data_IF_856840503219
#
_entry.id   IF_856840503219
#
_cell.length_a   1.000
_cell.length_b   1.000
_cell.length_c   1.000
_cell.angle_alpha   90.00
_cell.angle_beta   90.00
_cell.angle_gamma   90.00
#
_symmetry.space_group_name_H-M   'P 1'
#
loop_
_entity.id
_entity.type
_entity.pdbx_description
1 polymer ?
#
# COMPACT_ATOMS: atom_id res chain seq x y z
N UNK A 1 -10.29 2.46 1.46
CA UNK A 1 -10.22 3.54 0.38
C UNK A 1 -10.35 3.24 -1.10
N UNK A 2 -11.43 3.37 -1.67
CA UNK A 2 -10.82 3.44 -2.86
C UNK A 2 -10.29 3.91 -3.59
N UNK A 3 -9.18 3.62 -4.47
CA UNK A 3 -8.48 4.60 -5.32
C UNK A 3 -7.86 3.99 -6.80
N UNK A 4 -7.09 4.28 -7.27
CA UNK A 4 -6.81 3.66 -8.33
C UNK A 4 -4.88 3.89 -8.07
N UNK A 5 -4.02 3.20 -9.10
CA UNK A 5 -2.61 3.09 -8.50
C UNK A 5 -1.93 4.05 -8.82
N UNK A 6 -2.68 4.72 -9.57
CA UNK A 6 -2.09 6.49 -9.76
C UNK A 6 -2.40 7.66 -8.79
N UNK A 7 -4.11 7.47 -8.38
CA UNK A 7 -4.41 8.22 -7.36
C UNK A 7 -4.03 8.08 -5.94
N UNK A 8 -3.36 6.85 -5.81
CA UNK A 8 -2.72 6.53 -4.50
C UNK A 8 -1.17 7.03 -4.36
N UNK A 9 -0.41 7.05 -5.55
CA UNK A 9 0.90 7.72 -5.43
C UNK A 9 1.03 9.25 -6.05
N UNK A 10 -0.12 9.80 -6.60
CA UNK A 10 -0.70 11.11 -6.38
C UNK A 10 -0.51 11.72 -5.08
N UNK A 11 -1.42 11.01 -4.11
CA UNK A 11 -1.66 11.57 -2.82
C UNK A 11 -0.43 11.26 -2.12
N UNK A 12 0.37 10.43 -2.22
CA UNK A 12 1.79 10.39 -1.36
C UNK A 12 2.44 11.43 -1.84
N UNK A 13 2.29 11.73 -2.70
CA UNK A 13 3.77 12.92 -3.92
C UNK A 13 2.63 14.52 -2.65
N UNK A 14 1.51 14.23 -2.76
CA UNK A 14 0.99 15.81 -2.53
C UNK A 14 1.46 15.65 -1.02
N UNK A 15 0.85 14.48 -0.13
CA UNK A 15 1.19 14.59 1.24
C UNK A 15 3.02 15.11 1.63
N UNK A 16 3.27 14.46 0.98
CA UNK A 16 5.08 14.15 1.11
C UNK A 16 5.90 16.20 0.44
N UNK A 17 4.90 16.59 -0.38
CA UNK A 17 5.02 18.04 -0.61
C UNK A 17 4.19 18.80 0.55
N UNK A 18 3.51 18.70 0.97
CA UNK A 18 2.59 19.56 2.05
C UNK A 18 3.29 19.21 3.61
N UNK A 19 4.13 18.50 3.92
CA UNK A 19 5.01 17.79 4.77
C UNK A 19 5.61 18.79 5.56
N UNK A 20 4.71 19.44 6.79
CA UNK A 20 5.09 20.98 7.19
C UNK A 20 6.86 20.90 7.97
N UNK A 21 7.48 19.88 7.42
CA UNK A 21 9.31 19.78 7.86
C UNK A 21 9.76 19.62 6.39
N UNK A 22 9.28 20.00 5.51
CA UNK A 22 9.93 19.96 3.95
C UNK A 22 10.21 21.53 3.73
N UNK A 23 10.41 22.37 4.70
CA UNK A 23 10.28 23.84 4.08
C UNK A 23 10.58 24.54 5.31
N UNK A 24 11.15 23.97 6.59
CA UNK A 24 11.52 24.19 7.74
C UNK A 24 13.04 24.10 7.91
N UNK A 25 13.76 24.75 8.95
CA UNK A 25 15.28 24.72 9.34
C UNK A 25 14.90 23.05 10.66
N UNK A 26 14.00 22.55 10.46
CA UNK A 26 13.92 21.11 11.68
C UNK A 26 15.82 20.21 11.26
N UNK A 27 16.41 20.32 12.49
CA UNK A 27 17.55 20.07 12.20
C UNK A 27 17.17 18.45 12.31
N UNK A 28 17.86 17.48 11.31
CA UNK A 28 17.75 16.34 10.56
C UNK A 28 16.49 15.93 9.97
N UNK A 29 16.26 16.77 9.03
CA UNK A 29 15.12 16.52 7.58
C UNK A 29 15.99 16.86 6.32
N UNK A 30 16.20 15.58 5.75
CA UNK A 30 17.41 15.76 4.48
C UNK A 30 16.59 16.47 3.49
N UNK A 31 16.07 17.37 3.56
CA UNK A 31 15.25 18.41 2.27
C UNK A 31 15.48 18.05 1.06
N UNK A 32 16.74 17.64 0.72
CA UNK A 32 17.19 17.54 -1.00
C UNK A 32 17.13 15.77 -1.29
N UNK A 33 16.81 15.07 -0.05
CA UNK A 33 16.48 13.59 0.05
C UNK A 33 15.49 13.42 -0.48
N UNK A 34 14.20 14.21 -0.01
CA UNK A 34 12.78 14.72 -0.08
C UNK A 34 12.36 14.96 -1.26
N UNK A 35 12.78 16.02 -2.06
CA UNK A 35 13.13 16.60 -3.01
C UNK A 35 13.33 15.53 -4.27
N UNK A 36 14.80 14.83 -4.20
CA UNK A 36 14.71 13.87 -5.16
C UNK A 36 13.90 12.91 -4.87
N UNK A 37 13.30 12.16 -3.71
CA UNK A 37 11.70 11.43 -4.10
C UNK A 37 10.82 11.82 -4.50
N UNK A 38 10.51 13.12 -4.42
CA UNK A 38 9.05 13.70 -5.20
C UNK A 38 9.43 13.58 -6.45
N UNK A 39 10.78 13.98 -7.20
CA UNK A 39 10.79 14.01 -7.95
C UNK A 39 10.74 12.67 -9.08
N UNK A 40 11.68 11.54 -8.36
CA UNK A 40 10.98 10.02 -8.93
C UNK A 40 10.03 9.63 -9.06
N UNK A 41 9.03 10.09 -7.86
CA UNK A 41 7.62 10.17 -7.79
C UNK A 41 6.77 10.69 -9.09
N UNK A 42 7.34 11.63 -9.69
CA UNK A 42 6.63 12.11 -11.16
C UNK A 42 6.96 11.44 -12.13
N UNK A 43 8.42 11.30 -12.00
CA UNK A 43 8.89 10.40 -12.84
C UNK A 43 8.03 8.82 -13.31
N UNK A 44 7.50 8.66 -12.35
CA UNK A 44 6.64 7.43 -11.98
C UNK A 44 5.21 7.59 -12.60
N UNK A 45 4.93 8.92 -11.93
CA UNK A 45 3.36 9.17 -12.38
C UNK A 45 3.42 9.80 -14.11
N UNK A 46 4.53 10.42 -14.48
CA UNK A 46 4.78 10.60 -15.78
C UNK A 46 4.84 8.96 -17.19
N UNK A 47 4.82 7.69 -16.19
CA UNK A 47 5.05 6.84 -17.30
C UNK A 47 6.79 6.97 -17.33
N UNK A 48 7.59 7.22 -17.26
CA UNK A 48 9.09 7.36 -17.67
C UNK A 48 9.66 6.48 -17.66
N UNK A 49 9.25 6.06 -15.68
CA UNK A 49 9.82 4.98 -14.99
C UNK A 49 8.88 3.86 -14.65
N UNK A 50 9.41 2.70 -14.76
CA UNK A 50 9.06 1.46 -14.60
C UNK A 50 8.95 1.38 -12.65
N UNK A 51 7.75 0.91 -12.44
CA UNK A 51 7.70 0.82 -10.71
C UNK A 51 7.02 -0.89 -10.59
N UNK A 52 7.44 -1.59 -9.26
CA UNK A 52 7.02 -2.45 -8.52
C UNK A 52 5.75 -2.09 -7.46
N UNK A 53 4.59 -2.04 -7.63
CA UNK A 53 3.85 -1.46 -6.32
C UNK A 53 3.56 -2.89 -5.55
N UNK A 54 3.88 -2.83 -4.22
CA UNK A 54 3.64 -4.15 -3.17
C UNK A 54 2.79 -3.71 -2.11
N UNK A 55 1.61 -4.54 -2.14
CA UNK A 55 0.19 -4.33 -1.46
C UNK A 55 0.33 -5.60 -0.40
N UNK A 56 1.31 -5.22 0.76
CA UNK A 56 1.30 -5.99 2.26
C UNK A 56 -0.16 -5.91 3.16
N UNK A 57 -1.46 -7.09 3.18
CA UNK A 57 -2.61 -6.89 4.03
C UNK A 57 -2.78 -7.92 4.39
N UNK A 58 -2.18 -8.23 6.07
CA UNK A 58 -2.37 -9.12 7.10
C UNK A 58 -3.79 -9.68 6.73
N UNK A 59 -5.11 -8.66 6.72
CA UNK A 59 -6.57 -8.59 7.16
C UNK A 59 -6.88 -9.46 5.67
N UNK A 60 -6.30 -9.33 4.81
CA UNK A 60 -6.97 -9.42 3.38
C UNK A 60 -8.05 -8.83 2.82
N UNK A 61 -8.03 -7.65 3.04
CA UNK A 61 -9.36 -6.80 2.84
C UNK A 61 -9.11 -5.80 1.75
N UNK A 62 -7.55 -5.75 1.35
CA UNK A 62 -6.95 -5.00 0.04
C UNK A 62 -7.48 -6.19 -1.39
N UNK A 63 -7.79 -4.95 -1.66
CA UNK A 63 -7.69 -5.34 -3.58
C UNK A 63 -7.62 -4.61 -4.36
N UNK A 64 -7.24 -5.07 -5.68
CA UNK A 64 -6.33 -4.67 -7.02
C UNK A 64 -7.37 -5.28 -8.08
N UNK A 65 -7.71 -4.30 -8.90
CA UNK A 65 -8.83 -4.62 -10.44
C UNK A 65 -7.65 -5.51 -11.01
N UNK A 66 -7.76 -7.02 -11.88
CA UNK A 66 -7.06 -6.92 -13.08
C UNK A 66 -7.63 -6.48 -14.20
N UNK A 67 -6.35 -6.06 -15.23
CA UNK A 67 -6.73 -5.74 -16.69
C UNK A 67 -7.31 -6.41 -17.34
N UNK A 68 -7.22 -7.62 -17.14
CA UNK A 68 -7.69 -8.93 -18.02
C UNK A 68 -8.83 -9.63 -17.44
N UNK A 69 -9.45 -8.85 -16.63
CA UNK A 69 -10.94 -9.51 -15.58
C UNK A 69 -11.98 -9.94 -16.07
N UNK A 70 -11.93 -9.70 -17.82
CA UNK A 70 -12.96 -9.93 -18.51
C UNK A 70 -12.93 -11.64 -19.58
N UNK A 71 -11.42 -11.98 -19.48
CA UNK A 71 -10.96 -13.10 -19.58
C UNK A 71 -10.46 -14.05 -18.77
N UNK A 72 -11.12 -15.13 -17.89
CA UNK A 72 -10.60 -15.94 -16.31
C UNK A 72 -9.63 -16.92 -17.20
N UNK A 73 -9.32 -16.97 -18.01
CA UNK A 73 -8.05 -17.66 -18.68
C UNK A 73 -7.10 -17.21 -19.04
N UNK A 74 -6.58 -14.90 -19.11
CA UNK A 74 -5.94 -14.72 -19.62
C UNK A 74 -5.50 -14.02 -18.31
N UNK A 75 -3.94 -14.43 -17.70
CA UNK A 75 -3.45 -14.16 -16.59
C UNK A 75 -2.82 -12.41 -16.67
N UNK A 76 -3.21 -11.62 -15.92
CA UNK A 76 -2.19 -10.52 -15.78
C UNK A 76 -1.12 -10.30 -15.39
N UNK A 77 -0.08 -10.47 -16.02
CA UNK A 77 1.54 -10.68 -16.03
C UNK A 77 2.06 -9.39 -15.12
N UNK A 78 1.20 -7.85 -14.80
CA UNK A 78 1.70 -7.04 -13.95
C UNK A 78 0.97 -7.29 -13.03
N UNK A 79 0.17 -7.95 -12.15
CA UNK A 79 -0.23 -8.42 -11.37
C UNK A 79 -0.14 -9.64 -10.41
N UNK A 80 0.64 -9.74 -9.62
CA UNK A 80 0.81 -11.15 -8.99
C UNK A 80 0.20 -11.02 -7.19
N UNK A 81 -0.70 -11.84 -7.09
CA UNK A 81 -1.37 -12.08 -5.50
C UNK A 81 -0.28 -13.08 -5.57
N UNK A 82 -0.23 -12.93 -3.53
CA UNK A 82 0.52 -14.15 -3.06
C UNK A 82 -0.54 -14.33 -1.91
N UNK A 83 -0.97 -15.56 -1.47
CA UNK A 83 -1.69 -15.22 -0.23
C UNK A 83 -0.97 -16.25 0.77
N UNK A 84 -0.50 -15.74 2.12
CA UNK A 84 0.59 -16.15 3.38
C UNK A 84 -0.16 -16.68 4.35
N UNK A 85 -0.07 -17.14 5.24
CA UNK A 85 -0.46 -17.62 7.04
C UNK A 85 -0.11 -16.19 7.54
N UNK A 86 -0.70 -15.63 8.38
CA UNK A 86 -0.19 -14.47 9.28
C UNK A 86 0.50 -15.25 10.53
N UNK A 87 1.73 -14.20 10.85
CA UNK A 87 2.03 -14.42 12.11
C UNK A 87 1.66 -14.16 13.29
N UNK A 88 2.38 -14.69 14.01
CA UNK A 88 1.39 -14.14 16.03
C UNK A 88 1.44 -12.96 15.98
N UNK A 89 2.60 -12.10 15.75
CA UNK A 89 2.19 -10.84 15.91
C UNK A 89 1.69 -10.19 14.70
N UNK A 90 0.89 -10.28 13.92
CA UNK A 90 0.21 -9.88 12.91
C UNK A 90 -1.30 -10.37 13.50
N UNK A 91 -1.41 -11.91 13.84
CA UNK A 91 -2.68 -11.85 14.52
C UNK A 91 -3.12 -11.12 15.83
N UNK A 92 -1.94 -10.77 16.37
CA UNK A 92 -2.05 -9.79 17.98
C UNK A 92 -2.81 -8.21 17.04
N UNK A 93 -2.12 -8.08 16.53
CA UNK A 93 -2.34 -6.57 16.00
C UNK A 93 -3.61 -6.51 15.47
N UNK A 94 -3.96 -7.50 14.94
CA UNK A 94 -5.76 -7.97 14.77
C UNK A 94 -6.00 -8.23 15.71
N UNK A 95 -5.93 -8.37 16.65
CA UNK A 95 -6.80 -8.47 18.07
C UNK A 95 -7.47 -10.09 17.87
N UNK A 96 -6.80 -10.81 17.69
CA UNK A 96 -7.58 -12.29 17.03
C UNK A 96 -6.97 -13.59 18.10
N UNK A 97 -5.40 -13.34 18.92
CA UNK A 97 -4.80 -14.12 19.47
C UNK A 97 -5.92 -14.03 20.80
N UNK A 98 -6.99 -13.20 21.00
CA UNK A 98 -8.00 -13.19 22.49
C UNK A 98 -8.89 -12.98 22.13
N UNK A 99 -9.13 -13.70 20.55
CA UNK A 99 -10.85 -13.56 20.32
C UNK A 99 -11.09 -15.61 20.29
N UNK A 100 -11.97 -15.16 21.65
CA UNK A 100 -12.83 -16.30 21.92
C UNK A 100 -13.64 -16.69 20.82
N UNK A 101 -13.54 -17.92 20.53
CA UNK A 101 -14.54 -18.92 19.19
C UNK A 101 -15.43 -19.54 20.06
N UNK A 102 -15.40 -19.80 21.31
CA UNK A 102 -15.82 -20.67 22.24
C UNK A 102 -17.13 -20.47 23.26
N UNK A 103 -18.21 -21.48 22.97
CA UNK A 103 -19.08 -20.95 24.27
C UNK A 103 -20.73 -19.35 23.99
N UNK A 104 -20.23 -19.49 22.15
CA UNK A 104 -21.60 -18.37 21.58
C UNK A 104 -22.66 -19.43 21.47
N UNK A 105 -22.40 -20.73 21.60
CA UNK A 105 -23.96 -21.45 20.87
C UNK A 105 -24.64 -22.07 22.63
N UNK A 106 -24.47 -21.06 23.92
CA UNK A 106 -25.36 -21.59 24.80
C UNK A 106 -26.23 -19.96 25.40
N UNK A 107 -26.25 -19.53 24.27
CA UNK A 107 -27.22 -18.02 24.35
C UNK A 107 -28.38 -17.71 23.60
#
# INVERSE_FOLDING_TARGET
RFTTAEGMLEATRDQLRDCPGAVGDAPGLNQGGLQQFIEKLNEVLEGKRAVTIVLDDPAGNSYVQSLNDDDPDSPDDGLKIERYERTYEQNDELGLNDMKTEGYEES
#
